data_IF_069906129780
#
_entry.id   IF_069906129780
#
_cell.length_a   1.000
_cell.length_b   1.000
_cell.length_c   1.000
_cell.angle_alpha   90.00
_cell.angle_beta   90.00
_cell.angle_gamma   90.00
#
_symmetry.space_group_name_H-M   'P 1'
#
loop_
_entity.id
_entity.type
_entity.pdbx_description
1 polymer ?
#
# COMPACT_ATOMS: atom_id res chain seq x y z
N UNK A 1 -13.51 19.78 -0.65
CA UNK A 1 -13.34 19.04 -0.89
C UNK A 1 -11.87 18.59 -0.68
N UNK A 2 -11.10 18.19 0.33
CA UNK A 2 -9.65 17.19 -0.04
C UNK A 2 -9.55 16.00 -0.54
N UNK A 3 -8.43 15.37 -1.22
CA UNK A 3 -8.12 13.99 -1.51
C UNK A 3 -6.68 13.87 -0.30
N UNK A 4 -7.26 12.25 0.10
CA UNK A 4 -5.89 12.16 0.90
C UNK A 4 -5.35 10.87 0.15
N UNK A 5 -4.30 10.54 0.48
CA UNK A 5 -3.61 9.68 -0.09
C UNK A 5 -2.76 9.25 1.65
N UNK A 6 -3.47 7.65 1.63
CA UNK A 6 -2.68 6.77 2.39
C UNK A 6 -2.46 5.43 1.90
N UNK A 7 -1.38 5.08 2.63
CA UNK A 7 -0.07 4.50 2.65
C UNK A 7 -0.29 2.97 3.29
N UNK A 8 0.13 1.95 2.89
CA UNK A 8 0.43 0.80 3.89
C UNK A 8 1.86 0.32 3.22
N UNK A 9 2.73 0.22 3.81
CA UNK A 9 3.88 -0.37 3.74
C UNK A 9 3.89 -1.72 4.13
N UNK A 10 4.61 -2.66 3.48
CA UNK A 10 4.69 -3.89 4.21
C UNK A 10 6.78 -4.32 3.92
N UNK A 11 7.38 -4.78 4.24
CA UNK A 11 8.85 -4.75 4.58
C UNK A 11 8.91 -6.03 5.26
N UNK A 12 10.18 -6.25 5.54
CA UNK A 12 11.42 -7.70 6.03
C UNK A 12 11.71 -6.26 7.13
N UNK A 13 11.69 -6.74 8.36
CA UNK A 13 12.58 -6.08 9.95
C UNK A 13 13.74 -6.26 9.57
N UNK A 14 13.95 -7.75 9.85
CA UNK A 14 15.22 -9.01 9.63
C UNK A 14 16.05 -8.54 8.87
N UNK A 15 15.39 -9.31 7.98
CA UNK A 15 16.01 -9.94 5.94
C UNK A 15 16.50 -9.02 5.65
N UNK A 16 17.34 -8.46 4.63
CA UNK A 16 17.93 -7.75 3.59
C UNK A 16 17.35 -8.33 2.26
N UNK A 17 17.48 -7.49 1.38
CA UNK A 17 17.51 -7.71 -0.22
C UNK A 17 18.32 -9.58 -0.72
N UNK A 18 19.17 -9.48 0.05
CA UNK A 18 19.91 -10.41 -0.11
C UNK A 18 19.28 -11.98 0.04
N UNK A 19 18.71 -11.61 1.20
CA UNK A 19 18.17 -13.00 1.77
C UNK A 19 16.41 -13.18 0.93
N UNK A 20 15.47 -11.73 1.05
CA UNK A 20 14.22 -11.91 1.14
C UNK A 20 13.79 -10.67 0.04
N UNK A 21 13.31 -10.94 -1.09
CA UNK A 21 12.41 -10.03 -1.92
C UNK A 21 10.77 -10.18 -1.72
N UNK A 22 10.11 -9.55 -2.04
CA UNK A 22 8.68 -9.37 -2.01
C UNK A 22 8.36 -8.42 -3.36
N UNK A 23 7.34 -9.28 -3.84
CA UNK A 23 7.02 -9.03 -5.15
C UNK A 23 5.23 -9.26 -4.95
N UNK A 24 4.53 -8.19 -5.47
CA UNK A 24 3.02 -8.14 -5.84
C UNK A 24 2.83 -9.15 -6.63
N UNK A 25 1.42 -10.09 -6.33
CA UNK A 25 1.00 -10.96 -7.22
C UNK A 25 0.52 -10.38 -8.67
N UNK A 26 0.85 -10.97 -9.89
CA UNK A 26 0.74 -10.74 -11.06
C UNK A 26 -0.69 -10.11 -11.23
N UNK A 27 -1.42 -10.76 -11.17
CA UNK A 27 -3.19 -10.56 -10.87
C UNK A 27 -3.82 -10.39 -10.03
N UNK A 28 -4.56 -9.44 -9.81
CA UNK A 28 -5.42 -8.69 -8.97
C UNK A 28 -4.39 -8.52 -7.47
N UNK A 29 -3.29 -8.17 -6.94
CA UNK A 29 -2.37 -8.14 -6.17
C UNK A 29 -2.79 -7.75 -4.52
N UNK A 30 -4.24 -6.40 -5.09
CA UNK A 30 -4.52 -5.91 -3.29
C UNK A 30 -6.79 -6.24 -4.17
N UNK A 31 -7.18 -7.10 -3.19
CA UNK A 31 -8.67 -7.21 -3.48
C UNK A 31 -9.21 -6.75 -2.28
N UNK A 32 -10.63 -6.00 -2.61
CA UNK A 32 -11.32 -4.87 -1.71
C UNK A 32 -12.69 -5.62 -1.68
N UNK A 33 -13.04 -5.83 -0.46
CA UNK A 33 -14.54 -6.45 -0.04
C UNK A 33 -15.54 -5.45 -0.83
N UNK A 34 -16.51 -6.45 -0.94
CA UNK A 34 -18.09 -5.39 -1.35
C UNK A 34 -18.47 -4.62 -0.71
N UNK A 35 -18.58 -3.26 -0.70
CA UNK A 35 -19.10 -2.33 0.12
C UNK A 35 -17.78 -0.92 0.54
N UNK A 36 -16.91 -1.78 0.47
CA UNK A 36 -15.72 -1.47 1.36
C UNK A 36 -15.53 0.67 0.89
N UNK A 37 -15.84 0.64 -1.03
CA UNK A 37 -15.60 1.64 -0.98
C UNK A 37 -16.63 3.16 -0.57
N UNK A 38 -17.75 2.66 0.45
CA UNK A 38 -18.89 3.13 1.07
C UNK A 38 -18.44 2.81 2.24
N UNK A 39 -18.15 2.24 2.77
CA UNK A 39 -17.85 2.06 4.39
C UNK A 39 -17.35 3.08 5.23
N UNK A 40 -16.54 4.04 5.01
CA UNK A 40 -16.11 4.81 5.51
C UNK A 40 -16.78 6.16 5.35
N UNK A 41 -17.71 6.59 6.40
CA UNK A 41 -18.51 7.82 6.72
C UNK A 41 -18.63 9.42 6.23
N UNK A 42 -17.14 9.43 5.78
CA UNK A 42 -16.72 10.65 5.67
C UNK A 42 -15.85 10.81 4.33
N UNK A 43 -15.57 9.46 3.86
CA UNK A 43 -14.57 8.90 2.81
C UNK A 43 -14.87 8.40 1.93
N UNK A 44 -14.82 8.54 0.44
CA UNK A 44 -14.90 7.62 -0.21
C UNK A 44 -13.64 7.16 -1.28
N UNK A 45 -13.73 5.56 -1.25
CA UNK A 45 -12.06 5.14 -1.76
C UNK A 45 -12.46 5.18 -2.95
N UNK A 46 -11.52 6.21 -3.68
CA UNK A 46 -11.83 6.42 -5.20
C UNK A 46 -10.77 5.67 -5.85
N UNK A 47 -9.65 5.30 -5.70
CA UNK A 47 -8.16 4.58 -6.20
C UNK A 47 -7.15 3.37 -5.60
N UNK A 48 -7.32 2.68 -5.98
CA UNK A 48 -6.08 2.09 -4.96
C UNK A 48 -4.82 1.22 -6.22
N UNK A 49 -3.78 1.70 -5.70
CA UNK A 49 -2.53 0.73 -7.03
C UNK A 49 -1.45 0.47 -5.66
N UNK A 50 -0.65 -0.25 -6.62
CA UNK A 50 0.24 -1.06 -5.65
C UNK A 50 1.38 -0.47 -6.41
N UNK A 51 2.73 -0.29 -5.35
CA UNK A 51 3.92 0.17 -5.78
C UNK A 51 5.56 -0.48 -4.70
N UNK A 52 6.54 -0.42 -5.00
CA UNK A 52 7.19 -0.94 -4.05
C UNK A 52 8.12 -0.16 -3.28
N UNK A 53 8.29 0.45 -2.36
CA UNK A 53 8.81 1.11 -1.22
C UNK A 53 10.82 0.65 -0.83
N UNK A 54 10.78 -0.05 -1.48
CA UNK A 54 12.35 -0.93 -0.76
C UNK A 54 13.30 0.57 -1.15
N UNK A 55 13.98 0.50 0.09
CA UNK A 55 14.95 1.50 1.24
C UNK A 55 16.02 0.93 1.48
N UNK A 56 17.26 1.95 1.51
CA UNK A 56 18.40 1.85 1.78
C UNK A 56 18.14 2.53 3.54
N UNK A 57 18.66 1.69 4.45
CA UNK A 57 19.03 2.45 6.10
C UNK A 57 20.15 1.63 5.97
N UNK A 58 21.04 2.27 7.18
CA UNK A 58 21.79 2.23 7.62
C UNK A 58 22.42 0.91 8.39
N UNK A 59 21.51 0.20 8.47
CA UNK A 59 21.76 -1.73 8.46
C UNK A 59 21.56 -2.30 7.08
N UNK A 60 20.78 -2.22 6.02
CA UNK A 60 21.07 -2.72 4.95
C UNK A 60 20.02 -2.03 4.27
N UNK A 61 19.31 -2.82 2.89
CA UNK A 61 18.62 -2.63 1.87
C UNK A 61 17.43 -3.15 2.27
N UNK A 62 16.07 -3.47 2.06
CA UNK A 62 15.18 -4.00 2.31
C UNK A 62 13.92 -3.69 1.26
N UNK A 63 13.61 -5.26 1.02
CA UNK A 63 12.63 -5.31 0.13
C UNK A 63 11.05 -4.45 0.56
N UNK A 64 10.42 -3.94 0.05
CA UNK A 64 8.98 -3.00 0.65
C UNK A 64 8.22 -3.13 -0.65
N UNK A 65 7.06 -3.59 -0.04
CA UNK A 65 5.74 -3.42 -0.78
C UNK A 65 5.10 -1.90 -0.05
N UNK A 66 4.21 -1.20 -1.25
CA UNK A 66 3.61 -0.02 -0.47
C UNK A 66 1.98 -0.27 -1.47
N UNK A 67 0.61 -0.37 -0.74
CA UNK A 67 0.05 -0.11 -0.78
C UNK A 67 -0.99 1.49 -0.94
N UNK A 68 -1.41 2.06 -2.09
CA UNK A 68 -1.50 3.33 -1.66
C UNK A 68 -3.46 3.11 -2.12
N UNK A 69 -3.84 4.45 -1.07
CA UNK A 69 -5.15 4.19 -1.22
C UNK A 69 -5.34 5.86 -1.60
N UNK A 70 -6.20 6.27 -2.40
CA UNK A 70 -7.06 7.33 -2.49
C UNK A 70 -8.18 7.90 -1.69
N UNK A 71 -8.12 8.31 -1.01
CA UNK A 71 -9.95 8.79 -0.05
C UNK A 71 -10.00 10.12 -0.28
N UNK A 72 -11.15 10.00 -0.71
CA UNK A 72 -12.05 11.48 -1.12
C UNK A 72 -12.74 12.09 -0.36
N UNK A 73 -12.70 12.77 0.11
CA UNK A 73 -13.74 13.16 1.64
C UNK A 73 -15.29 13.35 1.01
N UNK A 74 -16.21 13.40 1.71
CA UNK A 74 -17.39 13.51 0.92
C UNK A 74 -18.02 14.40 2.16
N UNK A 75 -18.18 15.59 1.16
CA UNK A 75 -19.13 16.87 1.48
C UNK A 75 -19.01 17.37 2.79
#
# INVERSE_FOLDING_TARGET
MDIQTCLIDLASYAYTTDDIEYVWKSKDPVQLKEGLHSSLPSFQLSNVTTTFCTSKTNTGTYSCLRTVLELRRQF
#
